data_IF_720569843859
#
_entry.id   IF_720569843859
#
_cell.length_a   1.000
_cell.length_b   1.000
_cell.length_c   1.000
_cell.angle_alpha   90.00
_cell.angle_beta   90.00
_cell.angle_gamma   90.00
#
_symmetry.space_group_name_H-M   'P 1'
#
loop_
_entity.id
_entity.type
_entity.pdbx_description
1 polymer ?
#
# COMPACT_ATOMS: atom_id res chain seq x y z
N UNK A 1 -53.73 -32.46 7.88
CA UNK A 1 -52.61 -32.78 7.93
C UNK A 1 -51.51 -31.63 8.62
N UNK A 2 -50.72 -31.36 9.74
CA UNK A 2 -49.81 -30.09 9.84
C UNK A 2 -47.93 -30.26 9.72
N UNK A 3 -47.50 -29.62 8.99
CA UNK A 3 -46.24 -30.56 8.69
C UNK A 3 -44.90 -30.56 9.37
N UNK A 4 -44.79 -31.59 9.75
CA UNK A 4 -43.51 -31.91 10.32
C UNK A 4 -42.63 -30.70 10.23
N UNK A 5 -42.46 -29.96 11.19
CA UNK A 5 -41.24 -29.11 11.39
C UNK A 5 -39.89 -29.93 11.37
N UNK A 6 -38.94 -29.95 10.21
CA UNK A 6 -37.42 -30.46 10.44
C UNK A 6 -36.98 -29.76 11.61
N UNK A 7 -36.41 -30.44 12.82
CA UNK A 7 -35.55 -30.02 13.44
C UNK A 7 -34.09 -29.94 12.96
N UNK A 8 -33.56 -28.95 12.89
CA UNK A 8 -32.16 -28.93 12.18
C UNK A 8 -31.41 -29.37 13.92
N UNK A 9 -30.33 -30.25 13.40
CA UNK A 9 -29.73 -31.21 14.71
C UNK A 9 -28.80 -30.47 14.97
N UNK A 10 -28.79 -29.65 16.22
CA UNK A 10 -28.04 -29.18 17.15
C UNK A 10 -26.36 -29.34 16.73
N UNK A 11 -25.66 -30.28 16.62
CA UNK A 11 -24.73 -30.35 16.10
C UNK A 11 -24.54 -30.32 14.41
N UNK A 12 -25.23 -30.08 13.52
CA UNK A 12 -25.26 -29.55 12.72
C UNK A 12 -25.06 -27.34 12.85
N UNK A 13 -25.70 -27.18 13.54
CA UNK A 13 -25.78 -25.77 13.80
C UNK A 13 -24.44 -25.60 15.09
N UNK A 14 -23.93 -26.26 15.45
CA UNK A 14 -22.65 -26.03 16.12
C UNK A 14 -21.64 -26.10 14.85
N UNK A 15 -21.55 -26.96 14.28
CA UNK A 15 -20.57 -27.37 13.10
C UNK A 15 -20.53 -25.63 11.83
N UNK A 16 -21.84 -25.39 11.55
CA UNK A 16 -22.00 -23.75 10.80
C UNK A 16 -21.55 -22.89 11.45
N UNK A 17 -22.22 -22.89 12.79
CA UNK A 17 -20.94 -21.79 13.77
C UNK A 17 -19.42 -21.87 14.05
N UNK A 18 -19.15 -23.42 13.90
CA UNK A 18 -17.74 -22.89 13.97
C UNK A 18 -16.80 -23.01 12.61
N UNK A 19 -17.33 -23.05 11.42
CA UNK A 19 -16.93 -22.80 10.04
C UNK A 19 -17.30 -21.14 10.10
N UNK A 20 -18.68 -20.55 10.65
CA UNK A 20 -18.22 -19.13 10.14
C UNK A 20 -17.46 -18.58 11.25
N UNK A 21 -17.07 -18.68 12.24
CA UNK A 21 -16.03 -18.52 13.04
C UNK A 21 -14.36 -18.35 12.81
N UNK A 22 -14.34 -19.91 11.64
CA UNK A 22 -12.87 -20.15 11.18
C UNK A 22 -12.83 -19.40 9.99
N UNK A 23 -14.24 -18.76 8.96
CA UNK A 23 -13.91 -18.64 7.65
C UNK A 23 -12.75 -16.87 7.73
N UNK A 24 -12.76 -16.17 8.50
CA UNK A 24 -12.09 -15.09 8.31
C UNK A 24 -10.95 -14.95 8.87
N UNK A 25 -10.35 -15.91 9.19
CA UNK A 25 -9.18 -16.42 9.94
C UNK A 25 -8.35 -17.29 8.73
N UNK A 26 -9.28 -17.87 7.91
CA UNK A 26 -9.04 -18.95 6.91
C UNK A 26 -8.33 -17.62 5.95
N UNK A 27 -9.56 -16.90 5.60
CA UNK A 27 -9.66 -15.73 4.35
C UNK A 27 -8.21 -15.14 4.83
N UNK A 28 -7.74 -14.85 5.50
CA UNK A 28 -6.79 -14.01 6.47
C UNK A 28 -4.96 -14.79 5.78
N UNK A 29 -5.17 -16.41 6.20
CA UNK A 29 -4.36 -16.99 5.60
C UNK A 29 -3.89 -17.23 4.04
N UNK A 30 -5.37 -17.35 3.40
CA UNK A 30 -5.56 -17.52 2.23
C UNK A 30 -4.85 -15.96 1.37
N UNK A 31 -5.26 -15.09 2.03
CA UNK A 31 -5.13 -13.77 1.28
C UNK A 31 -3.11 -13.39 1.40
N UNK A 32 -2.83 -13.82 3.21
CA UNK A 32 -1.07 -13.60 3.04
C UNK A 32 -0.68 -14.12 2.32
N UNK A 33 -1.18 -15.80 1.61
CA UNK A 33 -0.17 -16.76 1.31
C UNK A 33 -0.12 -16.04 -0.30
N UNK A 34 -1.70 -15.14 -0.87
CA UNK A 34 -1.46 -15.06 -1.86
C UNK A 34 -0.55 -13.40 -2.27
N UNK A 35 -0.67 -12.50 -1.06
CA UNK A 35 0.72 -11.38 -1.09
C UNK A 35 1.77 -11.79 -1.23
N UNK A 36 2.00 -12.88 -0.73
CA UNK A 36 3.90 -13.43 -0.68
C UNK A 36 3.89 -13.93 -1.70
N UNK A 37 3.00 -14.43 -2.55
CA UNK A 37 3.44 -15.46 -4.28
C UNK A 37 3.02 -14.56 -4.99
N UNK A 38 2.38 -12.97 -4.94
CA UNK A 38 2.70 -11.81 -5.72
C UNK A 38 4.07 -10.83 -5.32
N UNK A 39 4.60 -11.18 -4.27
CA UNK A 39 5.80 -10.55 -3.83
C UNK A 39 7.13 -11.26 -5.03
N UNK A 40 6.84 -12.90 -4.67
CA UNK A 40 8.13 -14.11 -5.12
C UNK A 40 7.79 -13.73 -6.74
N UNK A 41 6.50 -13.18 -6.76
CA UNK A 41 6.79 -13.42 -8.66
C UNK A 41 7.44 -12.08 -9.26
N UNK A 42 6.95 -11.29 -8.47
CA UNK A 42 7.17 -9.65 -8.75
C UNK A 42 8.80 -9.74 -8.97
N UNK A 43 9.36 -10.31 -7.85
CA UNK A 43 11.43 -10.54 -7.68
C UNK A 43 11.86 -11.18 -8.66
N UNK A 44 10.60 -12.37 -8.66
CA UNK A 44 11.77 -13.16 -9.89
C UNK A 44 11.48 -12.21 -11.41
N UNK A 45 10.70 -11.79 -11.51
CA UNK A 45 10.34 -11.36 -12.97
C UNK A 45 11.41 -10.07 -13.07
N UNK A 46 11.34 -9.13 -12.03
CA UNK A 46 12.30 -7.90 -11.93
C UNK A 46 13.80 -9.05 -12.33
N UNK A 47 13.92 -9.84 -11.21
CA UNK A 47 15.39 -10.63 -11.35
C UNK A 47 15.55 -11.21 -12.66
N UNK A 48 14.27 -11.52 -13.73
CA UNK A 48 14.68 -12.30 -15.28
C UNK A 48 14.77 -11.29 -16.17
N UNK A 49 14.33 -10.26 -15.90
CA UNK A 49 13.85 -8.81 -16.52
C UNK A 49 15.35 -8.69 -17.24
N UNK A 50 15.59 -8.09 -18.38
CA UNK A 50 17.18 -7.69 -18.94
C UNK A 50 17.01 -6.42 -18.32
N UNK A 51 17.83 -5.56 -17.93
CA UNK A 51 18.38 -4.35 -16.99
C UNK A 51 17.98 -3.19 -17.86
N UNK A 52 18.37 -3.18 -19.16
CA UNK A 52 18.04 -2.09 -19.98
C UNK A 52 16.31 -1.60 -20.10
N UNK A 53 15.30 -2.62 -20.28
CA UNK A 53 14.25 -3.13 -20.04
C UNK A 53 13.74 -2.02 -18.66
N UNK A 54 14.52 -2.59 -17.72
CA UNK A 54 13.84 -1.96 -16.46
C UNK A 54 14.59 -0.23 -16.09
N UNK A 55 15.74 -0.50 -16.78
CA UNK A 55 16.04 1.29 -16.70
C UNK A 55 15.32 1.92 -17.32
N UNK A 56 14.44 1.73 -18.77
CA UNK A 56 13.59 2.51 -19.49
C UNK A 56 12.57 2.58 -18.83
N UNK A 57 12.04 1.44 -18.16
CA UNK A 57 10.58 1.67 -17.57
C UNK A 57 10.88 3.01 -15.87
N UNK A 58 12.15 2.54 -15.37
CA UNK A 58 12.24 3.76 -14.68
C UNK A 58 12.33 5.10 -14.57
N UNK A 59 12.71 5.29 -16.39
CA UNK A 59 13.07 6.49 -16.74
C UNK A 59 11.75 6.79 -17.48
N UNK A 60 10.50 6.03 -17.84
CA UNK A 60 9.38 6.50 -17.78
C UNK A 60 9.06 7.11 -16.81
N UNK A 61 9.22 6.15 -15.65
CA UNK A 61 8.46 6.73 -14.12
C UNK A 61 9.18 8.20 -13.87
N UNK A 62 10.11 8.47 -14.27
CA UNK A 62 11.02 9.68 -14.47
C UNK A 62 10.20 10.87 -14.91
N UNK A 63 10.50 10.82 -16.16
CA UNK A 63 9.90 11.47 -16.85
C UNK A 63 8.07 11.82 -16.50
N UNK A 64 7.57 10.65 -15.85
CA UNK A 64 6.06 11.05 -15.77
C UNK A 64 5.74 11.78 -14.48
N UNK A 65 6.78 11.63 -13.15
CA UNK A 65 7.13 12.53 -12.20
C UNK A 65 7.60 13.76 -12.26
N UNK A 66 8.29 14.21 -13.55
CA UNK A 66 8.58 15.64 -13.82
C UNK A 66 7.14 16.34 -14.67
N UNK A 67 6.92 15.67 -15.81
CA UNK A 67 5.81 16.13 -16.01
C UNK A 67 4.58 16.55 -15.55
N UNK A 68 4.53 15.67 -13.77
CA UNK A 68 3.38 16.07 -13.10
C UNK A 68 3.84 16.73 -11.67
N UNK A 69 5.00 17.18 -12.41
CA UNK A 69 5.68 18.70 -10.91
C UNK A 69 5.14 19.39 -11.67
N UNK A 70 5.70 19.60 -13.39
CA UNK A 70 5.32 21.35 -14.04
C UNK A 70 4.10 21.12 -14.10
N UNK A 71 3.17 20.09 -14.02
CA UNK A 71 1.60 20.89 -13.88
C UNK A 71 1.16 21.35 -12.89
N UNK A 72 1.66 20.51 -11.63
CA UNK A 72 1.59 21.09 -10.44
C UNK A 72 1.68 22.78 -9.94
N UNK A 73 2.88 23.17 -10.90
CA UNK A 73 3.32 24.47 -10.00
C UNK A 73 3.68 25.58 -11.44
N UNK A 74 2.79 24.94 -12.74
CA UNK A 74 2.65 26.06 -13.98
C UNK A 74 1.54 26.16 -13.98
N UNK A 75 0.91 27.48 -13.97
CA UNK A 75 -0.23 28.14 -14.70
C UNK A 75 -0.09 28.08 -15.90
N UNK A 76 -0.58 27.30 -16.45
CA UNK A 76 -0.32 26.86 -18.34
C UNK A 76 0.66 27.10 -19.21
N UNK A 77 1.08 26.40 -19.63
CA UNK A 77 2.16 25.83 -20.65
C UNK A 77 1.96 24.68 -21.54
N UNK A 78 2.24 24.79 -22.89
CA UNK A 78 2.07 23.97 -23.89
C UNK A 78 2.99 22.51 -23.92
N UNK A 79 2.63 22.12 -22.73
CA UNK A 79 3.52 20.56 -22.66
C UNK A 79 2.01 19.25 -23.20
N UNK A 80 2.92 18.54 -23.95
CA UNK A 80 2.09 17.01 -24.33
C UNK A 80 1.86 16.45 -22.53
N UNK A 81 0.59 16.09 -22.76
CA UNK A 81 0.05 15.71 -21.09
C UNK A 81 -0.07 14.02 -21.91
N UNK A 82 0.15 13.38 -22.90
CA UNK A 82 -0.21 12.17 -23.14
C UNK A 82 0.75 11.62 -22.29
N UNK A 83 1.83 11.74 -21.47
CA UNK A 83 2.71 10.89 -20.40
C UNK A 83 2.03 10.60 -19.20
N UNK A 84 0.84 11.46 -19.39
CA UNK A 84 0.03 11.19 -18.20
C UNK A 84 -1.59 10.86 -17.96
N UNK A 85 -1.07 10.22 -19.46
CA UNK A 85 -3.05 9.46 -19.83
C UNK A 85 -2.87 8.20 -18.84
N UNK A 86 -3.99 7.87 -18.56
CA UNK A 86 -4.29 6.43 -18.13
C UNK A 86 -3.85 5.89 -18.77
N UNK A 87 -3.46 5.55 -19.98
CA UNK A 87 -2.99 4.21 -20.86
C UNK A 87 -1.02 4.19 -20.52
N UNK A 88 -0.72 5.47 -20.45
CA UNK A 88 0.77 5.92 -19.95
C UNK A 88 1.28 5.03 -18.43
N UNK A 89 0.00 5.72 -17.60
CA UNK A 89 -0.11 5.01 -16.11
C UNK A 89 -0.22 4.16 -15.50
N UNK A 90 -0.72 3.03 -16.87
CA UNK A 90 -1.08 1.97 -16.44
C UNK A 90 0.23 0.73 -17.11
N UNK A 91 0.95 1.38 -18.25
CA UNK A 91 2.00 0.49 -18.60
C UNK A 91 3.40 1.13 -18.00
N UNK A 92 3.70 2.29 -17.10
CA UNK A 92 4.79 2.11 -16.59
C UNK A 92 5.20 1.76 -15.28
N UNK A 93 6.37 0.89 -15.77
CA UNK A 93 6.52 -0.07 -14.51
C UNK A 93 5.87 -1.17 -14.01
N UNK A 94 4.92 -1.71 -14.98
CA UNK A 94 4.10 -3.01 -15.17
C UNK A 94 5.23 -3.97 -15.60
N UNK A 95 6.15 -4.32 -14.92
CA UNK A 95 7.52 -5.56 -15.33
C UNK A 95 6.71 -6.83 -15.46
N UNK A 96 5.60 -6.80 -14.72
CA UNK A 96 4.46 -7.98 -14.38
C UNK A 96 3.94 -8.54 -15.17
N UNK A 97 3.01 -7.39 -16.25
CA UNK A 97 1.47 -7.34 -16.18
C UNK A 97 0.67 -8.05 -15.48
N UNK A 98 0.73 -7.94 -14.48
CA UNK A 98 -0.16 -7.49 -13.15
C UNK A 98 -0.25 -5.86 -12.46
N UNK A 99 0.11 -4.91 -12.88
CA UNK A 99 -0.28 -3.55 -12.70
C UNK A 99 0.31 -3.76 -11.12
N UNK A 100 1.78 -4.70 -10.97
CA UNK A 100 2.45 -4.09 -9.81
C UNK A 100 3.87 -3.32 -10.41
N UNK A 101 3.63 -1.89 -9.58
CA UNK A 101 4.92 -1.17 -10.03
C UNK A 101 6.23 -1.42 -9.27
N UNK A 102 5.99 -1.86 -7.93
CA UNK A 102 7.23 -2.34 -6.40
C UNK A 102 6.52 -2.90 -5.39
N UNK A 103 6.97 -2.69 -4.29
CA UNK A 103 6.90 -2.93 -2.83
C UNK A 103 7.07 -2.16 -1.82
N UNK A 104 6.12 -2.17 -0.84
CA UNK A 104 6.15 -1.38 0.49
C UNK A 104 6.90 -2.38 1.13
N UNK A 105 7.96 -2.00 2.31
CA UNK A 105 8.02 -2.54 3.58
C UNK A 105 8.16 -1.73 5.12
N UNK A 106 7.62 -2.16 5.57
CA UNK A 106 7.50 -1.38 7.25
C UNK A 106 8.12 -2.38 8.20
N UNK A 107 9.63 -2.30 8.20
CA UNK A 107 9.46 -3.43 9.32
C UNK A 107 9.48 -3.42 10.43
N UNK A 108 8.92 -2.09 11.20
CA UNK A 108 8.58 -2.18 12.52
C UNK A 108 6.94 -3.06 13.19
N UNK A 109 6.73 -3.04 11.60
CA UNK A 109 5.06 -3.13 11.47
C UNK A 109 4.87 -4.48 10.83
N UNK A 110 5.78 -5.05 10.68
CA UNK A 110 5.53 -6.59 9.95
C UNK A 110 5.25 -6.38 8.52
N UNK A 111 5.30 -5.51 7.86
CA UNK A 111 3.92 -4.80 6.54
C UNK A 111 5.83 -5.17 5.13
N UNK A 112 5.21 -6.47 4.24
CA UNK A 112 5.93 -6.08 3.34
C UNK A 112 4.69 -6.63 2.09
N UNK A 113 4.41 -5.55 0.97
CA UNK A 113 3.38 -5.59 0.69
C UNK A 113 3.85 -5.33 -1.16
N UNK A 114 2.91 -5.47 -2.44
CA UNK A 114 2.69 -5.23 -3.14
C UNK A 114 2.45 -3.78 -3.48
N UNK A 115 2.67 -2.97 -4.29
CA UNK A 115 1.83 -1.96 -4.92
C UNK A 115 1.47 -2.03 -6.29
N UNK A 116 0.23 -1.61 -6.13
CA UNK A 116 -0.59 -1.70 -7.67
C UNK A 116 -0.64 -0.32 -8.20
N UNK A 117 -0.99 -0.19 -9.64
CA UNK A 117 -1.56 1.30 -9.87
C UNK A 117 -2.89 0.93 -9.64
N UNK A 118 -3.34 2.65 -9.40
CA UNK A 118 -4.92 2.98 -9.29
C UNK A 118 -4.87 2.36 -7.69
N UNK A 119 -6.11 2.75 -7.01
CA UNK A 119 -6.46 2.71 -6.38
C UNK A 119 -8.46 2.19 -6.08
N UNK A 120 -8.51 1.34 -6.66
CA UNK A 120 -9.56 0.78 -7.19
C UNK A 120 -10.26 -0.26 -5.91
N UNK A 121 -11.38 -0.65 -5.66
CA UNK A 121 -11.44 -1.56 -4.51
C UNK A 121 -10.84 -3.02 -4.78
N UNK A 122 -10.68 -3.47 -5.69
CA UNK A 122 -10.21 -5.03 -6.28
C UNK A 122 -8.54 -4.34 -5.94
N UNK A 123 -7.79 -3.55 -6.53
CA UNK A 123 -6.31 -3.22 -6.04
C UNK A 123 -6.31 -3.06 -4.25
N UNK A 124 -7.51 -2.44 -3.81
CA UNK A 124 -6.97 -2.24 -2.03
C UNK A 124 -7.68 -3.71 -1.61
N UNK A 125 -8.14 -4.09 -2.18
CA UNK A 125 -8.29 -5.35 -1.60
C UNK A 125 -7.16 -6.48 -1.44
N UNK A 126 -6.40 -6.57 -2.23
CA UNK A 126 -5.13 -7.21 -2.58
C UNK A 126 -4.07 -7.13 -2.08
N UNK A 127 -3.73 -5.68 -2.38
CA UNK A 127 -2.65 -4.86 -1.29
C UNK A 127 -2.56 -3.35 -1.29
N UNK A 128 -1.47 -2.53 -2.05
CA UNK A 128 -1.70 -1.06 -1.78
C UNK A 128 -1.25 -0.95 -2.88
N UNK A 129 -2.09 0.66 -3.25
CA UNK A 129 -3.11 1.14 -4.54
C UNK A 129 -1.42 2.42 -4.46
N UNK A 130 -1.44 2.73 -5.81
CA UNK A 130 -0.82 4.01 -5.61
C UNK A 130 -1.78 5.02 -5.95
N UNK A 131 -1.30 6.09 -6.00
CA UNK A 131 -2.35 7.54 -6.33
C UNK A 131 -2.11 7.82 -7.37
N UNK A 132 -2.90 7.56 -8.35
CA UNK A 132 -2.38 8.13 -10.06
C UNK A 132 -1.83 9.70 -10.04
N UNK A 133 -2.09 10.43 -9.10
CA UNK A 133 -2.15 11.99 -9.24
C UNK A 133 -1.09 12.22 -8.20
N UNK A 134 0.12 11.09 -8.13
CA UNK A 134 1.06 11.02 -7.53
C UNK A 134 2.16 10.75 -7.85
N UNK A 135 3.50 11.02 -7.64
CA UNK A 135 4.69 10.51 -8.05
C UNK A 135 4.75 8.96 -8.32
N UNK A 136 5.44 8.27 -9.43
CA UNK A 136 5.80 7.49 -9.30
C UNK A 136 7.09 7.14 -8.14
N UNK A 137 6.94 5.55 -7.19
CA UNK A 137 7.77 5.08 -6.29
C UNK A 137 9.60 5.19 -6.73
N UNK A 138 10.03 6.13 -7.71
CA UNK A 138 11.22 6.21 -8.31
C UNK A 138 12.14 7.22 -6.89
N UNK A 139 11.98 7.86 -6.99
CA UNK A 139 12.39 8.77 -6.21
C UNK A 139 12.51 10.16 -6.87
N UNK A 140 13.38 11.26 -6.08
CA UNK A 140 14.16 12.39 -7.07
C UNK A 140 14.06 13.57 -6.26
N UNK A 141 14.57 14.36 -6.99
CA UNK A 141 13.90 15.64 -6.59
C UNK A 141 12.36 16.02 -7.09
N UNK A 142 11.83 17.20 -6.52
CA UNK A 142 10.46 17.38 -6.82
C UNK A 142 9.36 16.27 -6.83
N UNK A 143 9.59 15.26 -6.01
CA UNK A 143 8.67 13.98 -6.08
C UNK A 143 8.17 13.79 -4.64
N UNK A 144 6.63 13.30 -4.56
CA UNK A 144 6.04 12.72 -3.79
C UNK A 144 5.09 11.66 -3.99
N UNK A 145 5.40 10.52 -3.81
CA UNK A 145 4.92 9.39 -4.21
C UNK A 145 3.75 9.02 -2.98
N UNK A 146 2.51 9.23 -2.93
CA UNK A 146 1.39 8.75 -1.98
C UNK A 146 0.69 7.31 -2.94
N UNK A 147 0.70 6.98 -1.69
CA UNK A 147 0.16 4.89 -1.19
C UNK A 147 -1.17 4.88 -0.80
N UNK A 148 -2.22 3.96 -0.91
CA UNK A 148 -3.15 4.03 0.26
C UNK A 148 -3.56 2.18 0.45
N UNK A 149 -3.23 2.44 1.44
CA UNK A 149 -4.29 0.91 1.70
C UNK A 149 -5.18 0.65 2.41
N UNK A 150 -5.87 -0.41 2.80
CA UNK A 150 -7.02 -0.19 4.21
C UNK A 150 -6.80 -0.05 5.04
N UNK A 151 -7.31 -0.51 6.63
CA UNK A 151 -7.04 -0.66 7.55
C UNK A 151 -8.29 -1.32 8.25
N UNK A 152 -8.27 -2.18 8.66
CA UNK A 152 -9.54 -2.86 9.31
C UNK A 152 -10.18 -4.02 8.38
N UNK A 153 -9.50 -4.08 7.63
CA UNK A 153 -10.51 -5.37 6.62
C UNK A 153 -10.06 -6.88 7.32
N UNK A 154 -11.53 -7.50 7.45
CA UNK A 154 -11.44 -8.83 8.41
C UNK A 154 -10.20 -9.79 7.71
N UNK A 155 -9.96 -10.12 6.70
CA UNK A 155 -9.11 -10.56 5.66
C UNK A 155 -7.94 -10.30 5.34
N UNK A 156 -7.15 -9.17 5.29
CA UNK A 156 -5.88 -8.94 5.17
C UNK A 156 -5.23 -7.80 6.24
N UNK A 157 -4.48 -7.52 6.26
CA UNK A 157 -3.40 -6.69 7.85
C UNK A 157 -3.71 -5.54 6.85
N UNK A 158 -3.06 -5.57 5.23
CA UNK A 158 -2.57 -4.40 5.22
C UNK A 158 -2.16 -2.85 5.88
N UNK A 159 -2.47 -1.98 5.89
CA UNK A 159 -2.63 -0.11 6.64
C UNK A 159 -2.86 -1.11 8.09
N UNK A 160 -3.33 -1.85 8.54
CA UNK A 160 -4.07 -2.04 9.99
C UNK A 160 -3.37 -1.30 11.10
N UNK A 161 -1.82 -1.75 11.03
CA UNK A 161 -0.54 -0.97 12.42
C UNK A 161 -0.29 -0.11 11.83
N UNK A 162 -0.55 1.39 11.12
CA UNK A 162 0.04 2.23 10.21
C UNK A 162 -0.03 3.02 11.31
N UNK A 163 -0.80 3.35 12.54
CA UNK A 163 -0.99 3.89 13.35
C UNK A 163 0.30 4.01 14.73
N UNK A 164 0.94 2.66 14.23
CA UNK A 164 2.08 2.48 15.44
C UNK A 164 3.43 2.90 14.86
N UNK A 165 3.83 3.72 13.80
CA UNK A 165 4.60 4.12 13.58
C UNK A 165 4.86 5.61 14.12
N UNK A 166 5.78 6.04 14.84
CA UNK A 166 6.35 7.30 14.65
C UNK A 166 7.15 7.73 14.19
N UNK A 167 7.52 9.16 14.45
CA UNK A 167 8.90 10.09 13.69
C UNK A 167 10.16 8.97 13.92
N UNK A 168 10.61 9.84 13.02
CA UNK A 168 12.30 8.55 12.84
C UNK A 168 11.98 7.46 12.52
N UNK A 169 10.83 6.13 12.13
CA UNK A 169 10.69 4.88 11.98
C UNK A 169 11.23 4.93 10.46
N UNK A 170 11.58 3.88 9.46
CA UNK A 170 11.73 3.83 8.36
C UNK A 170 10.76 2.90 7.50
N UNK A 171 10.51 3.47 6.44
CA UNK A 171 9.83 2.34 5.46
C UNK A 171 10.41 2.31 4.27
N UNK A 172 10.04 1.48 3.28
CA UNK A 172 11.33 1.15 1.74
C UNK A 172 10.30 0.90 0.87
N UNK A 173 10.79 1.83 -0.28
CA UNK A 173 9.70 1.15 -1.54
C UNK A 173 11.14 0.31 -2.17
N UNK A 174 10.43 -0.97 -3.08
CA UNK A 174 11.54 -1.49 -4.11
C UNK A 174 11.08 -1.91 -5.33
N UNK A 175 11.38 -1.17 -6.44
CA UNK A 175 11.10 -0.44 -7.48
C UNK A 175 12.44 -1.00 -8.51
N UNK A 176 12.45 -1.83 -9.66
CA UNK A 176 12.87 -1.80 -10.60
C UNK A 176 14.06 -2.14 -9.64
N UNK A 177 14.04 -3.14 -8.65
CA UNK A 177 15.43 -4.16 -7.99
C UNK A 177 16.21 -3.20 -7.09
N UNK A 178 15.56 -1.64 -7.50
CA UNK A 178 16.65 -0.78 -6.37
C UNK A 178 15.98 -0.31 -5.02
N UNK A 179 16.54 -0.09 -4.08
CA UNK A 179 15.75 -0.20 -2.39
C UNK A 179 15.86 1.55 -2.36
N UNK A 180 14.43 2.36 -2.12
CA UNK A 180 14.57 3.63 -1.46
C UNK A 180 13.90 3.22 0.37
N UNK A 181 15.19 4.33 0.59
CA UNK A 181 14.95 4.36 1.72
C UNK A 181 13.95 6.09 2.41
N UNK A 182 12.65 5.92 3.25
CA UNK A 182 12.31 7.02 3.97
C UNK A 182 11.98 6.97 4.97
N UNK A 183 12.63 8.10 5.81
CA UNK A 183 12.57 7.97 6.97
C UNK A 183 11.18 9.32 7.57
N UNK A 184 10.27 8.54 8.22
CA UNK A 184 8.96 9.34 8.53
C UNK A 184 9.05 10.51 9.52
N UNK A 185 8.95 11.81 9.08
CA UNK A 185 9.00 13.26 9.79
C UNK A 185 7.53 13.89 10.49
N UNK A 186 6.56 13.38 9.64
CA UNK A 186 5.47 14.19 9.35
C UNK A 186 4.09 12.75 9.69
N UNK A 187 3.46 13.33 10.74
CA UNK A 187 2.08 12.12 11.12
C UNK A 187 0.73 12.92 11.26
N UNK A 188 -0.04 13.08 10.73
CA UNK A 188 -1.31 14.04 10.50
C UNK A 188 -2.56 13.43 10.63
N UNK A 189 -3.61 13.52 11.06
CA UNK A 189 -4.62 13.01 10.98
C UNK A 189 -5.69 14.62 10.57
N UNK A 190 -6.52 14.04 9.43
CA UNK A 190 -7.04 15.07 8.74
C UNK A 190 -8.21 14.54 8.45
N UNK A 191 -9.46 15.40 7.84
CA UNK A 191 -10.76 15.03 7.49
C UNK A 191 -10.55 14.30 5.69
N UNK A 192 -11.96 13.69 5.76
CA UNK A 192 -10.99 12.51 4.12
C UNK A 192 -11.47 13.63 3.08
N UNK A 193 -11.95 14.81 2.80
CA UNK A 193 -12.12 15.80 2.26
C UNK A 193 -11.06 16.78 2.37
N UNK A 194 -10.26 16.48 3.41
CA UNK A 194 -8.99 18.00 3.41
C UNK A 194 -7.79 16.79 2.64
N UNK A 195 -7.83 15.61 3.04
CA UNK A 195 -6.74 14.86 2.75
C UNK A 195 -5.98 14.94 1.19
N UNK A 196 -6.44 15.76 0.09
CA UNK A 196 -5.54 16.03 -0.79
C UNK A 196 -4.70 16.88 -0.98
N UNK A 197 -5.20 18.32 -0.18
CA UNK A 197 -4.62 19.29 0.17
C UNK A 197 -3.15 18.91 0.81
N UNK A 198 -3.01 17.88 1.51
CA UNK A 198 -2.16 18.04 2.31
C UNK A 198 -1.14 16.66 1.42
N UNK A 199 -1.21 16.42 1.02
CA UNK A 199 -0.16 15.59 0.02
C UNK A 199 0.53 15.60 -1.50
N UNK A 200 0.32 16.78 -1.75
CA UNK A 200 1.16 17.75 -3.13
C UNK A 200 2.25 17.77 -2.61
N UNK A 201 2.88 17.86 -4.10
CA UNK A 201 4.61 17.78 -4.24
C UNK A 201 4.70 19.11 -3.70
N UNK A 202 6.18 18.98 -2.78
CA UNK A 202 6.59 20.29 -2.38
C UNK A 202 8.39 20.32 -2.73
N UNK A 203 8.18 21.36 -3.73
CA UNK A 203 9.88 21.66 -4.32
C UNK A 203 10.93 21.46 -3.51
N UNK A 204 11.91 20.93 -4.03
CA UNK A 204 12.80 20.60 -3.87
C UNK A 204 13.46 19.52 -2.61
N UNK A 205 12.36 18.50 -2.61
CA UNK A 205 12.05 17.30 -1.17
C UNK A 205 11.54 16.59 -2.41
N UNK A 206 12.26 14.64 -2.01
CA UNK A 206 12.00 13.96 -2.07
C UNK A 206 11.23 12.89 -1.25
N UNK A 207 10.00 12.69 -1.55
CA UNK A 207 8.63 12.70 -0.26
C UNK A 207 7.80 11.03 -0.37
N UNK A 208 7.88 10.88 1.26
CA UNK A 208 7.01 8.97 0.03
C UNK A 208 6.18 9.30 1.21
N UNK A 209 4.76 9.26 1.07
CA UNK A 209 3.68 9.37 1.86
C UNK A 209 2.78 8.17 1.97
N UNK A 210 2.25 7.13 3.30
CA UNK A 210 1.47 6.54 3.32
C UNK A 210 -0.19 7.29 3.83
N UNK A 211 -1.18 6.47 3.26
CA UNK A 211 -2.62 6.77 3.79
C UNK A 211 -3.41 5.67 3.98
N UNK A 212 -3.83 5.59 5.06
CA UNK A 212 -5.26 4.80 5.28
C UNK A 212 -6.28 5.67 6.07
N UNK A 213 -7.59 5.06 6.51
CA UNK A 213 -8.52 5.36 7.12
C UNK A 213 -8.27 5.32 8.46
N UNK A 214 -9.00 6.28 9.15
CA UNK A 214 -9.19 6.89 10.75
C UNK A 214 -10.65 7.17 11.30
N UNK A 215 -10.79 6.98 12.41
CA UNK A 215 -10.45 5.64 13.53
C UNK A 215 -10.62 4.34 12.59
N UNK A 216 -9.93 3.39 13.08
CA UNK A 216 -10.45 1.61 13.10
C UNK A 216 -12.24 1.67 13.07
N UNK A 217 -13.00 1.17 11.75
CA UNK A 217 -13.77 1.05 11.34
C UNK A 217 -14.89 2.05 11.52
N UNK A 218 -14.63 3.48 11.88
CA UNK A 218 -15.67 4.55 11.48
C UNK A 218 -15.04 5.40 10.30
N UNK A 219 -13.92 5.24 10.12
CA UNK A 219 -13.36 5.63 8.54
C UNK A 219 -13.54 7.39 8.13
N UNK A 220 -14.07 8.00 9.22
CA UNK A 220 -14.35 9.69 9.09
C UNK A 220 -12.96 10.35 8.95
N UNK A 221 -11.74 9.82 9.03
CA UNK A 221 -10.48 10.69 9.00
C UNK A 221 -9.64 9.64 7.82
N UNK A 222 -8.46 10.38 7.67
CA UNK A 222 -7.58 9.93 7.11
C UNK A 222 -6.01 9.93 7.70
N UNK A 223 -5.40 8.83 8.13
CA UNK A 223 -3.89 9.01 8.79
C UNK A 223 -2.85 9.11 7.77
N UNK A 224 -2.43 10.01 7.55
CA UNK A 224 -1.35 10.32 6.48
C UNK A 224 -0.03 10.31 7.30
N UNK A 225 0.66 9.55 6.76
CA UNK A 225 2.04 9.28 7.20
C UNK A 225 3.35 9.58 6.00
N UNK A 226 3.85 10.85 6.36
CA UNK A 226 4.82 11.43 5.08
C UNK A 226 6.64 10.92 5.68
N UNK A 227 7.38 10.32 5.06
CA UNK A 227 8.54 10.10 4.93
C UNK A 227 9.23 10.62 3.89
N UNK A 228 10.77 11.47 4.38
CA UNK A 228 11.70 11.94 3.55
C UNK A 228 12.68 11.27 3.28
N UNK A 229 13.23 11.17 2.17
CA UNK A 229 13.99 10.30 1.57
C UNK A 229 15.53 10.51 2.33
N UNK A 230 16.05 8.81 2.83
CA UNK A 230 17.45 8.91 3.19
C UNK A 230 17.92 7.88 2.91
N UNK A 231 19.80 8.02 3.05
CA UNK A 231 20.47 6.64 2.35
C UNK A 231 20.26 5.48 2.64
N UNK A 232 19.90 4.61 1.93
CA UNK A 232 19.35 3.24 2.05
C UNK A 232 21.13 2.66 2.89
N UNK A 233 20.38 1.79 4.01
CA UNK A 233 21.26 1.19 4.74
C UNK A 233 20.98 -0.19 4.99
N UNK A 234 21.42 -1.38 4.65
CA UNK A 234 20.81 -2.58 5.15
C UNK A 234 20.95 -3.12 5.87
N UNK A 235 22.27 -2.78 7.08
CA UNK A 235 22.21 -3.33 7.97
C UNK A 235 21.31 -2.45 8.88
N UNK A 236 21.08 -1.04 9.07
CA UNK A 236 19.84 -0.44 9.50
C UNK A 236 18.82 -1.12 9.36
N UNK A 237 18.59 -1.66 8.08
CA UNK A 237 17.07 -2.36 8.14
C UNK A 237 17.33 -3.56 8.58
N UNK A 238 17.97 -4.14 9.07
CA UNK A 238 18.31 -5.16 9.63
C UNK A 238 17.87 -5.76 11.02
N UNK A 239 18.12 -4.19 11.37
CA UNK A 239 18.26 -4.51 12.91
C UNK A 239 17.14 -3.78 13.63
N UNK A 240 15.76 -3.88 12.54
CA UNK A 240 14.70 -3.26 12.90
C UNK A 240 14.23 -4.09 13.40
N UNK A 241 13.68 -4.62 14.35
CA UNK A 241 12.81 -5.55 14.66
C UNK A 241 11.35 -5.90 14.57
N UNK A 242 10.62 -6.60 14.24
CA UNK A 242 9.15 -6.35 14.42
C UNK A 242 9.01 -6.12 15.61
N UNK A 243 7.68 -5.13 15.99
CA UNK A 243 7.27 -4.77 17.17
C UNK A 243 6.04 -6.13 17.19
N UNK A 244 6.09 -6.48 18.74
CA UNK A 244 4.99 -7.88 19.14
C UNK A 244 3.45 -6.77 18.56
N UNK A 245 2.49 -7.66 18.23
CA UNK A 245 0.91 -7.29 18.25
C UNK A 245 0.28 -6.58 19.31
N UNK A 246 0.20 -4.98 19.48
CA UNK A 246 -0.92 -4.84 20.49
C UNK A 246 -1.95 -5.31 20.62
N UNK A 247 -2.27 -5.78 22.14
CA UNK A 247 -4.02 -6.30 22.53
C UNK A 247 -4.64 -5.76 21.90
N UNK A 248 -4.92 -4.21 21.36
CA UNK A 248 -6.08 -3.84 20.59
C UNK A 248 -6.00 -4.40 19.14
N UNK A 249 -5.05 -4.88 18.37
CA UNK A 249 -5.10 -5.36 17.08
C UNK A 249 -5.40 -6.93 17.33
N UNK A 250 -4.82 -7.63 18.28
CA UNK A 250 -5.28 -8.70 18.88
C UNK A 250 -6.71 -8.94 19.12
N UNK A 251 -7.49 -8.08 19.86
CA UNK A 251 -8.77 -8.08 19.99
C UNK A 251 -9.29 -7.45 19.00
N UNK A 252 -9.07 -7.00 18.06
CA UNK A 252 -9.73 -6.56 16.41
C UNK A 252 -9.64 -8.01 15.37
N UNK A 253 -8.67 -8.18 15.88
CA UNK A 253 -8.31 -9.79 14.84
C UNK A 253 -8.81 -10.69 15.51
N UNK A 254 -9.36 -11.28 16.79
CA UNK A 254 -10.04 -12.21 17.54
C UNK A 254 -11.47 -11.84 17.55
N UNK A 255 -11.94 -10.60 17.24
CA UNK A 255 -13.39 -10.29 16.73
C UNK A 255 -13.86 -9.29 16.08
N UNK A 256 -13.52 -10.04 14.85
CA UNK A 256 -14.33 -9.73 13.41
C UNK A 256 -15.94 -9.31 13.59
N UNK A 257 -16.36 -8.87 14.58
CA UNK A 257 -17.64 -8.79 14.22
C UNK A 257 -18.51 -8.21 15.63
N UNK A 258 -17.59 -7.15 16.09
CA UNK A 258 -18.50 -5.60 16.96
C UNK A 258 -18.00 -4.86 15.81
#
# INVERSE_FOLDING_TARGET
>A
MKPKKKRISTKFLYIVGVLLCAFPLLSSIYTGVEQNNMLSTYKSEVTATDTQTIEEQVELAHEYNEALFQISNSSVGDMSTDILSDESYNSILDITGKGIIGTIEIPKIDVNLPIYHGTDDDVLSNGIGHIQTSSFPVGGINTRTVVSGHRGLPNAKLFTRLDELVKNDLFYFKVGGKTLAYKIYKIEVVKKDEAPDVIGIEEGKDLATMITCTPYGINTHRLIITGKRVPYNPKKKKAIKPEAMSLREIAFTALPFV
#
